data_IF_318699447337
#
_entry.id   IF_318699447337
#
_cell.length_a   1.000
_cell.length_b   1.000
_cell.length_c   1.000
_cell.angle_alpha   90.00
_cell.angle_beta   90.00
_cell.angle_gamma   90.00
#
_symmetry.space_group_name_H-M   'P 1'
#
loop_
_entity.id
_entity.type
_entity.pdbx_description
1 polymer ?
#
# COMPACT_ATOMS: atom_id res chain seq x y z
N UNK A 1 15.90 -6.83 7.56
CA UNK A 1 14.74 -8.56 6.22
C UNK A 1 16.03 -9.42 6.13
N UNK A 2 15.78 -10.60 6.02
CA UNK A 2 16.43 -11.72 5.44
C UNK A 2 15.84 -12.73 4.48
N UNK A 3 16.47 -12.14 2.98
CA UNK A 3 16.14 -13.04 1.77
C UNK A 3 16.41 -13.71 1.35
N UNK A 4 15.80 -14.70 1.07
CA UNK A 4 15.97 -16.00 0.53
C UNK A 4 15.64 -16.62 -0.97
N UNK A 5 16.16 -17.09 -1.91
CA UNK A 5 16.07 -17.92 -3.08
C UNK A 5 16.09 -19.56 -3.28
N UNK A 6 15.39 -20.12 -3.43
CA UNK A 6 15.55 -21.70 -3.75
C UNK A 6 15.73 -21.45 -5.65
N UNK A 7 15.26 -20.93 -6.47
CA UNK A 7 15.61 -21.35 -7.75
C UNK A 7 16.44 -20.27 -8.69
N UNK A 8 16.76 -19.40 -8.65
CA UNK A 8 17.73 -18.24 -9.04
C UNK A 8 18.71 -17.65 -8.47
N UNK A 9 20.34 -17.14 -8.68
CA UNK A 9 20.85 -16.82 -7.80
C UNK A 9 20.73 -14.89 -8.54
N UNK A 10 20.11 -14.64 -9.15
CA UNK A 10 20.18 -13.14 -9.93
C UNK A 10 19.37 -12.40 -8.72
N UNK A 11 19.69 -11.13 -8.17
CA UNK A 11 19.14 -10.19 -7.05
C UNK A 11 18.01 -9.64 -7.35
N UNK A 12 16.73 -10.13 -7.29
CA UNK A 12 15.41 -9.27 -7.76
C UNK A 12 14.54 -9.10 -6.59
N UNK A 13 15.38 -8.30 -5.62
CA UNK A 13 14.78 -7.72 -4.01
C UNK A 13 14.54 -6.24 -4.99
N UNK A 14 12.98 -6.13 -4.15
CA UNK A 14 12.47 -4.53 -3.82
C UNK A 14 13.48 -3.77 -3.28
N UNK A 15 13.54 -2.23 -4.24
CA UNK A 15 14.20 -1.16 -3.56
C UNK A 15 13.17 -0.35 -2.61
N UNK A 16 14.04 -0.45 -0.92
CA UNK A 16 13.03 0.81 -0.29
C UNK A 16 13.93 1.90 -0.18
N UNK A 17 14.04 2.71 -0.89
CA UNK A 17 14.73 4.08 -0.64
C UNK A 17 14.47 4.93 0.65
N UNK A 18 13.56 4.63 1.26
CA UNK A 18 12.90 5.30 2.23
C UNK A 18 13.98 4.94 3.77
N UNK A 19 14.20 3.86 3.26
CA UNK A 19 14.80 3.20 4.25
C UNK A 19 16.29 4.00 4.74
N UNK A 20 16.91 4.28 3.39
CA UNK A 20 18.18 4.81 3.89
C UNK A 20 18.37 6.44 3.82
N UNK A 21 16.79 6.95 3.82
CA UNK A 21 16.85 8.42 3.95
C UNK A 21 16.65 8.98 5.37
N UNK A 22 18.17 9.56 5.77
CA UNK A 22 18.07 10.42 7.18
C UNK A 22 16.74 11.26 7.22
N UNK A 23 15.34 11.67 6.24
CA UNK A 23 14.43 12.43 6.65
C UNK A 23 13.76 11.46 7.39
N UNK A 24 13.32 10.08 7.34
CA UNK A 24 12.67 9.20 7.50
C UNK A 24 12.99 8.29 9.36
N UNK A 25 11.97 8.00 9.83
CA UNK A 25 12.10 7.20 10.98
C UNK A 25 11.65 5.72 10.43
N UNK A 26 12.71 4.87 10.64
CA UNK A 26 13.01 3.09 10.25
C UNK A 26 12.12 2.21 11.69
N UNK A 27 10.89 1.91 10.97
CA UNK A 27 10.17 0.77 12.32
C UNK A 27 9.89 -0.53 11.67
N UNK A 28 10.69 -1.61 11.85
CA UNK A 28 10.58 -2.76 11.19
C UNK A 28 9.59 -3.28 12.74
N UNK A 29 8.25 -3.60 12.00
CA UNK A 29 7.24 -4.29 12.79
C UNK A 29 7.36 -5.94 12.96
N UNK A 30 7.26 -6.62 13.90
CA UNK A 30 7.08 -8.17 14.08
C UNK A 30 6.24 -8.39 13.14
N UNK A 31 6.41 -9.63 12.37
CA UNK A 31 5.82 -10.46 11.40
C UNK A 31 4.76 -10.85 12.08
N UNK A 32 3.69 -10.81 11.07
CA UNK A 32 2.45 -11.84 11.51
C UNK A 32 2.28 -13.27 10.93
N UNK A 33 1.47 -13.77 11.42
CA UNK A 33 0.60 -15.28 10.48
C UNK A 33 -0.94 -14.57 10.51
N UNK A 34 -0.99 -14.57 8.99
CA UNK A 34 -2.67 -14.29 8.51
C UNK A 34 -3.10 -15.07 8.34
N UNK A 35 -2.84 -16.75 8.43
CA UNK A 35 -3.13 -17.89 7.84
C UNK A 35 -3.88 -18.10 6.31
N UNK A 36 -3.27 -17.12 5.71
CA UNK A 36 -3.84 -16.62 4.07
C UNK A 36 -2.46 -17.09 3.04
N UNK A 37 -2.40 -16.83 1.43
CA UNK A 37 -1.37 -17.32 0.93
C UNK A 37 -0.96 -15.84 0.43
N UNK A 38 0.15 -15.64 0.01
CA UNK A 38 1.29 -14.16 0.14
C UNK A 38 0.31 -13.12 -1.16
N UNK A 39 -0.03 -14.32 -2.38
CA UNK A 39 -1.01 -13.44 -3.16
C UNK A 39 -2.25 -12.78 -2.64
N UNK A 40 -2.85 -13.10 -1.77
CA UNK A 40 -4.35 -12.73 -1.17
C UNK A 40 -4.01 -11.49 -0.15
N UNK A 41 -2.49 -12.21 0.72
CA UNK A 41 -2.24 -10.85 1.04
C UNK A 41 -2.07 -9.26 0.40
N UNK A 42 -1.19 -9.37 -0.57
CA UNK A 42 -1.07 -8.99 -1.69
C UNK A 42 -2.24 -7.96 -2.59
N UNK A 43 -2.97 -9.09 -2.56
CA UNK A 43 -4.30 -8.35 -3.30
C UNK A 43 -5.05 -7.72 -2.52
N UNK A 44 -5.06 -8.06 -0.89
CA UNK A 44 -6.02 -7.59 0.21
C UNK A 44 -5.03 -6.25 0.66
N UNK A 45 -4.10 -5.94 0.54
CA UNK A 45 -2.88 -4.60 0.71
C UNK A 45 -3.24 -3.81 -0.79
N UNK A 46 -3.69 -4.09 -1.66
CA UNK A 46 -3.73 -3.28 -2.93
C UNK A 46 -5.14 -2.54 -3.38
N UNK A 47 -5.98 -3.54 -2.76
CA UNK A 47 -7.38 -3.29 -3.33
C UNK A 47 -8.17 -2.04 -2.30
N UNK A 48 -8.05 -1.02 -2.87
CA UNK A 48 -8.71 0.20 -1.83
C UNK A 48 -10.33 0.20 -2.34
N UNK A 49 -10.95 -0.45 -2.72
CA UNK A 49 -12.39 -0.94 -3.07
C UNK A 49 -13.28 -1.43 -1.16
N UNK A 50 -12.24 -2.54 -0.78
CA UNK A 50 -12.87 -3.09 0.62
C UNK A 50 -12.86 -1.55 1.96
N UNK A 51 -12.12 -0.35 1.78
CA UNK A 51 -12.16 0.59 2.74
C UNK A 51 -13.25 1.31 3.10
N UNK A 52 -14.28 1.53 2.27
CA UNK A 52 -15.45 1.77 2.85
C UNK A 52 -16.35 0.63 3.82
N UNK A 53 -16.20 -1.03 3.80
CA UNK A 53 -16.22 -2.27 4.20
C UNK A 53 -15.87 -2.32 5.55
N UNK A 54 -14.38 -2.56 5.33
CA UNK A 54 -13.67 -3.48 6.15
C UNK A 54 -13.10 -2.09 7.23
N UNK A 55 -12.72 -1.08 6.73
CA UNK A 55 -11.71 0.40 7.09
C UNK A 55 -12.83 1.15 7.85
N UNK A 56 -14.44 1.03 7.85
CA UNK A 56 -15.33 1.93 7.97
C UNK A 56 -15.26 2.77 9.45
N UNK A 57 -14.25 1.96 10.44
CA UNK A 57 -14.63 2.44 11.59
C UNK A 57 -13.19 2.43 12.26
N UNK A 58 -11.77 2.35 10.72
CA UNK A 58 -10.68 3.58 11.24
C UNK A 58 -10.34 4.38 10.73
N UNK A 59 -10.25 4.26 8.93
CA UNK A 59 -10.09 5.91 8.49
C UNK A 59 -10.79 6.29 7.04
N UNK A 60 -11.70 5.23 6.67
CA UNK A 60 -12.66 4.96 5.77
C UNK A 60 -14.30 5.69 6.20
N UNK A 61 -14.57 6.45 4.73
CA UNK A 61 -15.80 6.67 5.05
C UNK A 61 -16.63 5.40 4.60
N UNK A 62 -18.39 4.97 5.43
CA UNK A 62 -18.57 3.96 4.58
C UNK A 62 -20.11 4.35 4.11
N UNK A 63 -20.01 5.92 3.81
CA UNK A 63 -20.78 6.07 2.53
C UNK A 63 -19.96 6.76 1.28
N UNK A 64 -18.81 6.64 1.05
CA UNK A 64 -18.01 6.84 0.13
C UNK A 64 -17.07 5.67 -0.59
N UNK A 65 -18.43 4.88 -1.11
CA UNK A 65 -17.92 3.25 -1.74
C UNK A 65 -17.30 3.39 -2.89
N UNK A 66 -17.72 4.40 -3.90
CA UNK A 66 -16.75 4.56 -5.38
C UNK A 66 -15.65 4.67 -5.23
N UNK A 67 -15.04 3.50 -6.08
CA UNK A 67 -13.64 3.78 -6.19
C UNK A 67 -13.63 4.49 -7.92
N UNK A 68 -12.97 5.24 -7.96
CA UNK A 68 -12.91 5.82 -9.65
C UNK A 68 -11.95 4.83 -10.24
N UNK A 69 -12.05 4.86 -11.70
CA UNK A 69 -10.88 4.52 -12.36
C UNK A 69 -9.68 4.77 -13.10
N UNK A 70 -9.48 4.30 -12.26
CA UNK A 70 -7.10 4.43 -12.18
C UNK A 70 -6.55 3.66 -13.14
N UNK A 71 -5.16 4.36 -13.63
CA UNK A 71 -4.14 3.27 -14.81
C UNK A 71 -3.39 2.55 -13.82
N UNK A 72 -3.04 1.32 -14.61
CA UNK A 72 -2.08 0.55 -14.04
C UNK A 72 -1.24 0.64 -15.26
N UNK A 73 0.14 1.06 -14.72
CA UNK A 73 1.15 0.36 -15.74
C UNK A 73 2.29 -0.48 -15.48
N UNK A 74 2.85 -1.35 -16.38
CA UNK A 74 3.45 -2.50 -16.37
C UNK A 74 4.92 -1.66 -16.51
N UNK A 75 5.60 -2.18 -15.29
CA UNK A 75 7.00 -2.28 -15.52
C UNK A 75 7.73 -3.51 -15.72
N UNK A 76 9.10 -2.67 -15.78
CA UNK A 76 10.34 -4.31 -15.84
C UNK A 76 10.25 -4.91 -14.27
N UNK A 77 10.06 -4.60 -13.10
CA UNK A 77 9.75 -4.69 -12.08
C UNK A 77 8.10 -5.02 -11.15
N UNK A 78 7.09 -5.02 -12.23
CA UNK A 78 6.05 -5.19 -11.67
C UNK A 78 5.06 -3.95 -12.22
N UNK A 79 4.56 -3.66 -11.22
CA UNK A 79 3.45 -2.36 -11.44
C UNK A 79 3.95 -1.45 -10.89
N UNK A 80 3.17 -0.37 -11.54
CA UNK A 80 2.96 1.34 -11.06
C UNK A 80 1.44 1.61 -11.14
N UNK A 81 1.11 2.03 -10.18
CA UNK A 81 -0.64 2.34 -9.94
C UNK A 81 -0.42 4.12 -9.10
N UNK A 82 -0.82 4.56 -9.69
CA UNK A 82 -0.85 6.05 -9.29
C UNK A 82 -3.09 6.01 -8.96
N UNK A 83 -3.36 6.21 -7.82
CA UNK A 83 -4.92 6.46 -6.97
C UNK A 83 -4.92 7.65 -6.63
N UNK A 84 -5.96 8.45 -7.09
CA UNK A 84 -6.48 9.66 -6.43
C UNK A 84 -7.59 9.76 -5.84
N UNK A 85 -7.62 9.92 -4.71
CA UNK A 85 -8.90 10.03 -4.08
C UNK A 85 -9.14 10.74 -2.99
N UNK A 86 -10.34 11.28 -2.26
CA UNK A 86 -10.73 12.07 -1.24
C UNK A 86 -10.41 11.41 0.19
N UNK A 87 -10.06 9.85 0.03
CA UNK A 87 -10.03 9.23 1.22
C UNK A 87 -9.01 9.72 2.10
N UNK A 88 -9.08 10.07 3.21
CA UNK A 88 -7.98 10.56 3.80
C UNK A 88 -7.08 9.33 4.68
N UNK A 89 -5.44 10.17 4.54
CA UNK A 89 -4.72 9.54 5.68
C UNK A 89 -4.81 9.32 6.89
N UNK A 90 -5.18 10.09 7.29
CA UNK A 90 -6.02 10.34 8.98
C UNK A 90 -6.78 9.67 9.59
N UNK A 91 -6.24 8.94 10.40
CA UNK A 91 -7.86 7.72 10.85
C UNK A 91 -8.93 8.75 11.52
N UNK A 92 -9.90 8.42 11.64
CA UNK A 92 -11.10 9.15 12.03
C UNK A 92 -11.00 10.16 13.36
N UNK A 93 -10.25 9.76 14.38
CA UNK A 93 -9.95 10.96 15.27
C UNK A 93 -9.11 11.77 15.45
N UNK A 94 -8.45 11.84 13.85
CA UNK A 94 -7.39 12.92 13.11
C UNK A 94 -8.09 13.72 12.22
N UNK A 95 -9.33 13.25 11.97
CA UNK A 95 -9.77 14.11 10.60
C UNK A 95 -9.92 16.02 10.85
N UNK A 96 -9.87 16.40 11.64
CA UNK A 96 -9.22 17.68 12.12
C UNK A 96 -8.59 18.48 11.61
N UNK A 97 -7.43 17.39 11.35
CA UNK A 97 -6.13 17.94 10.30
C UNK A 97 -6.17 17.76 8.97
N UNK A 98 -7.25 17.25 8.55
CA UNK A 98 -7.48 17.68 7.01
C UNK A 98 -7.93 18.68 6.25
N UNK A 99 -6.67 18.95 4.99
CA UNK A 99 -7.17 20.06 4.58
C UNK A 99 -8.40 19.88 3.74
N UNK A 100 -9.16 20.78 3.57
CA UNK A 100 -10.57 21.46 3.28
C UNK A 100 -10.15 20.66 1.73
N UNK A 101 -11.59 19.93 1.28
CA UNK A 101 -10.88 19.22 -0.47
C UNK A 101 -9.77 18.93 -0.98
N UNK A 102 -9.11 17.87 0.53
CA UNK A 102 -7.74 17.79 -0.21
C UNK A 102 -7.93 16.12 -0.88
N UNK A 103 -7.32 15.79 -1.86
CA UNK A 103 -7.61 14.50 -2.81
C UNK A 103 -6.00 13.98 -2.31
N UNK A 104 -5.68 12.87 -1.81
CA UNK A 104 -4.46 12.23 -1.57
C UNK A 104 -4.17 10.77 -2.42
N UNK A 105 -2.94 11.20 -3.21
CA UNK A 105 -2.33 10.33 -4.43
C UNK A 105 -1.62 9.29 -3.54
N UNK A 106 -2.11 7.99 -4.12
CA UNK A 106 -1.71 6.80 -3.50
C UNK A 106 -0.69 6.28 -4.49
N UNK A 107 0.39 6.40 -4.58
CA UNK A 107 1.44 5.57 -5.31
C UNK A 107 1.63 4.23 -4.97
N UNK A 108 1.36 2.97 -5.29
CA UNK A 108 1.57 1.55 -5.41
C UNK A 108 2.84 1.56 -6.48
N UNK A 109 3.58 0.93 -6.02
CA UNK A 109 5.19 -0.23 -6.93
C UNK A 109 4.51 -1.10 -5.95
N UNK A 110 4.40 -2.28 -7.39
CA UNK A 110 4.16 -3.96 -6.60
C UNK A 110 5.22 -4.31 -7.69
N UNK A 111 5.99 -5.31 -6.68
CA UNK A 111 6.84 -6.32 -7.09
C UNK A 111 6.36 -7.78 -6.92
N UNK A 112 5.38 -8.33 -7.70
CA UNK A 112 5.08 -9.64 -7.45
C UNK A 112 6.16 -10.92 -7.01
N UNK A 113 5.61 -11.72 -6.48
CA UNK A 113 4.18 -11.89 -5.69
C UNK A 113 4.57 -11.69 -3.86
N UNK A 114 5.32 -10.84 -3.47
CA UNK A 114 5.86 -10.40 -2.23
C UNK A 114 5.72 -9.70 -1.36
N UNK A 115 6.11 -8.65 -2.75
CA UNK A 115 6.29 -6.99 -1.93
C UNK A 115 5.44 -6.12 -2.96
N UNK A 116 5.15 -5.05 -1.98
CA UNK A 116 4.60 -3.46 -2.51
C UNK A 116 5.05 -2.65 -1.45
N UNK A 117 5.12 -1.26 -2.51
CA UNK A 117 5.26 0.01 -1.45
C UNK A 117 4.37 1.39 -1.82
N UNK A 118 3.89 1.17 -0.64
CA UNK A 118 3.00 2.56 -0.78
C UNK A 118 3.26 3.94 -0.31
N UNK A 119 3.10 4.93 -1.06
CA UNK A 119 3.66 6.59 -0.90
C UNK A 119 2.73 7.41 -1.21
#
# INVERSE_FOLDING_TARGET
>A
MVWTSSASDEEDIPELPAWEDEGYLNILPPSIDIAGSAGRQMEGFLDVSHFAWVHSESFADRNNQIVPSYKVDKTEYGLHVEYLSSVSNYGKGMKHLEPANFEWLRVFDIFPPLAARLT
#
